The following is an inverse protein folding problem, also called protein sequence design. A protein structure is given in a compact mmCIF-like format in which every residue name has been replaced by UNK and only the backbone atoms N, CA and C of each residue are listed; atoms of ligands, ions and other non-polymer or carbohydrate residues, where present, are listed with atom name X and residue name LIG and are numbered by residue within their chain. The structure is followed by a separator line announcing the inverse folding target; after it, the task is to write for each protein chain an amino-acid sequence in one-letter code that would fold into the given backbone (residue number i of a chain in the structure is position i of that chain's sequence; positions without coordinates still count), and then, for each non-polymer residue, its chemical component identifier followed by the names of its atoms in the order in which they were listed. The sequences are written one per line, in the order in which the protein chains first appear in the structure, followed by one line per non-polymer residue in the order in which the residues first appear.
data_IF_776408902800
#
_entry.id   IF_776408902800
#
_cell.length_a   1.000
_cell.length_b   1.000
_cell.length_c   1.000
_cell.angle_alpha   90.00
_cell.angle_beta   90.00
_cell.angle_gamma   90.00
#
_symmetry.space_group_name_H-M   'P 1'
#
loop_
_entity.id
_entity.type
_entity.pdbx_description
1 polymer ?
#
# COMPACT_ATOMS: atom_id res chain seq x y z
N UNK A 1 0.75 12.20 15.77
CA UNK A 1 1.84 12.61 16.22
C UNK A 1 3.07 12.33 14.99
N UNK A 2 4.23 12.74 15.11
CA UNK A 2 4.99 12.22 13.78
C UNK A 2 5.45 10.85 14.06
N UNK A 3 5.38 10.10 12.64
CA UNK A 3 6.16 8.79 12.84
C UNK A 3 7.65 8.63 12.82
N UNK A 4 7.69 8.11 14.67
CA UNK A 4 9.32 7.97 14.60
C UNK A 4 9.78 6.61 14.16
N UNK A 5 10.88 6.32 13.79
CA UNK A 5 11.06 5.54 13.25
C UNK A 5 11.82 4.94 14.64
N UNK A 6 11.68 3.14 14.86
CA UNK A 6 12.56 2.75 15.82
C UNK A 6 13.93 2.96 16.10
N UNK A 7 14.50 2.83 16.96
CA UNK A 7 16.25 2.45 16.73
C UNK A 7 16.62 1.13 16.11
N UNK A 8 16.05 0.17 16.33
CA UNK A 8 16.17 -1.06 15.95
C UNK A 8 15.42 -1.47 14.08
N UNK A 9 14.81 -0.27 13.33
CA UNK A 9 14.75 -0.30 12.47
C UNK A 9 15.69 -1.05 11.00
N UNK A 10 15.31 -2.08 10.36
CA UNK A 10 16.18 -2.23 9.46
C UNK A 10 16.62 -1.17 8.61
N UNK A 11 17.49 -0.76 7.33
CA UNK A 11 17.74 0.11 6.75
C UNK A 11 16.94 0.44 5.26
N UNK A 12 16.15 -1.24 5.02
CA UNK A 12 15.38 -0.82 4.38
C UNK A 12 13.93 -0.14 4.53
N UNK A 13 13.15 -0.16 5.83
CA UNK A 13 12.43 0.27 6.49
C UNK A 13 12.54 1.82 6.25
N UNK A 14 13.69 2.33 6.51
CA UNK A 14 14.52 3.82 6.77
C UNK A 14 14.12 4.19 5.30
N UNK A 15 14.68 3.29 4.52
CA UNK A 15 14.45 4.23 2.96
C UNK A 15 13.17 4.36 2.56
N UNK A 16 12.50 3.26 2.84
CA UNK A 16 11.09 3.04 2.41
C UNK A 16 10.37 4.52 3.16
N UNK A 17 10.57 4.78 4.58
CA UNK A 17 9.75 6.10 5.04
C UNK A 17 9.97 6.88 4.24
N UNK A 18 11.37 7.31 4.27
CA UNK A 18 12.03 8.47 3.50
C UNK A 18 11.26 8.73 2.59
N UNK A 19 11.14 7.61 1.52
CA UNK A 19 10.52 8.01 0.17
C UNK A 19 9.24 8.10 0.20
N UNK A 20 8.59 7.56 0.87
CA UNK A 20 6.89 7.51 1.72
C UNK A 20 6.21 8.70 2.04
N UNK A 21 7.20 9.67 2.57
CA UNK A 21 7.37 10.94 2.83
C UNK A 21 8.12 12.16 2.53
N UNK A 22 8.65 11.71 1.67
CA UNK A 22 9.34 12.48 0.47
C UNK A 22 8.18 13.46 -0.05
N UNK A 23 7.13 13.54 0.34
CA UNK A 23 5.83 14.05 -0.84
C UNK A 23 4.61 14.25 0.26
N UNK A 24 4.07 16.08 -0.14
CA UNK A 24 2.79 15.74 0.67
C UNK A 24 1.40 15.55 0.43
N UNK A 25 1.33 14.36 0.42
CA UNK A 25 -0.35 13.45 -0.21
C UNK A 25 -1.77 14.00 0.81
N UNK A 26 -1.32 14.63 2.06
CA UNK A 26 -2.33 15.17 2.77
C UNK A 26 -2.69 13.66 3.99
N UNK A 27 -3.54 14.20 4.67
CA UNK A 27 -3.82 13.44 6.26
C UNK A 27 -4.26 12.12 6.59
N UNK A 28 -4.70 11.49 5.15
CA UNK A 28 -5.22 10.07 5.19
C UNK A 28 -4.16 9.46 4.69
N UNK A 29 -2.83 9.83 4.04
CA UNK A 29 -1.72 9.41 3.65
C UNK A 29 -0.63 9.31 4.75
N UNK A 30 -0.81 10.18 5.36
CA UNK A 30 0.15 10.38 6.58
C UNK A 30 -0.53 9.47 7.86
N UNK A 31 -2.13 9.15 7.85
CA UNK A 31 -2.57 7.55 8.68
C UNK A 31 -2.01 6.92 8.03
N UNK A 32 -2.53 6.45 6.51
CA UNK A 32 -2.19 5.17 6.26
C UNK A 32 -0.41 4.82 6.56
N UNK A 33 0.46 5.53 6.74
CA UNK A 33 2.16 6.04 6.59
C UNK A 33 2.30 4.98 8.04
N UNK A 34 1.56 5.99 9.56
CA UNK A 34 0.90 5.30 10.59
C UNK A 34 0.43 4.02 10.73
N UNK A 35 -0.17 3.81 9.98
CA UNK A 35 -0.80 2.49 10.48
C UNK A 35 -0.08 1.15 9.73
N UNK A 36 0.78 1.38 8.62
CA UNK A 36 1.46 0.20 8.04
C UNK A 36 2.84 0.40 9.01
N UNK A 37 3.45 1.71 9.17
CA UNK A 37 4.56 1.24 10.08
C UNK A 37 4.13 0.27 11.57
N UNK A 38 2.84 0.83 12.52
CA UNK A 38 2.85 -0.09 13.46
C UNK A 38 2.72 -1.51 12.95
N UNK A 39 2.16 -1.52 11.88
CA UNK A 39 2.34 -2.76 11.42
C UNK A 39 3.40 -3.80 11.09
N UNK A 40 4.52 -3.09 10.58
CA UNK A 40 5.81 -3.70 10.58
C UNK A 40 6.51 -3.35 11.41
N UNK A 41 6.62 -2.71 12.24
CA UNK A 41 6.62 -2.73 14.17
C UNK A 41 6.18 -3.84 14.26
N UNK A 42 5.25 -4.16 14.72
CA UNK A 42 4.42 -5.26 15.29
C UNK A 42 5.07 -6.58 14.88
N UNK A 43 5.54 -6.51 13.13
CA UNK A 43 5.81 -7.99 12.84
C UNK A 43 7.45 -7.82 12.69
N UNK A 44 8.13 -6.87 14.06
CA UNK A 44 9.47 -7.08 13.92
C UNK A 44 10.46 -6.60 12.57
N UNK A 45 9.62 -5.96 11.72
CA UNK A 45 10.41 -5.87 10.15
C UNK A 45 10.88 -7.36 9.55
N UNK A 46 9.95 -8.48 10.13
CA UNK A 46 10.34 -9.62 9.59
C UNK A 46 9.68 -9.96 8.25
N UNK A 47 10.58 -10.63 7.28
CA UNK A 47 10.22 -10.98 5.99
C UNK A 47 9.11 -12.37 6.45
N UNK A 48 7.52 -11.95 6.22
CA UNK A 48 7.44 -13.40 6.26
C UNK A 48 7.11 -14.03 5.00
N UNK A 49 6.49 -13.46 3.94
CA UNK A 49 6.53 -14.00 2.54
C UNK A 49 6.03 -12.58 1.47
N UNK A 50 5.89 -13.08 0.12
CA UNK A 50 5.61 -12.31 -1.03
C UNK A 50 3.82 -11.95 -1.05
N UNK A 51 3.49 -11.01 -1.45
CA UNK A 51 1.84 -10.76 -1.95
C UNK A 51 2.09 -11.50 -3.51
N UNK A 52 1.21 -12.17 -3.60
CA UNK A 52 0.34 -12.68 -4.55
C UNK A 52 0.67 -11.32 -6.12
N UNK A 53 1.44 -11.64 -7.35
CA UNK A 53 1.91 -10.74 -8.38
C UNK A 53 1.15 -10.75 -9.48
N UNK A 54 -0.02 -11.93 -9.78
CA UNK A 54 -0.97 -11.74 -9.98
C UNK A 54 -1.64 -10.02 -10.39
N UNK A 55 -2.40 -9.40 -11.97
CA UNK A 55 -2.49 -8.46 -12.28
C UNK A 55 -1.57 -7.02 -11.55
N UNK A 56 -0.94 -7.68 -10.51
CA UNK A 56 0.54 -6.21 -10.19
C UNK A 56 0.60 -5.32 -10.89
N UNK A 57 0.38 -3.83 -11.15
CA UNK A 57 0.58 -2.91 -11.62
C UNK A 57 1.92 -2.84 -12.46
N UNK A 58 2.25 -2.86 -13.62
CA UNK A 58 3.96 -2.82 -13.98
C UNK A 58 4.90 -1.95 -13.32
N UNK A 59 4.54 -0.51 -12.65
CA UNK A 59 5.08 0.44 -11.94
C UNK A 59 6.00 -0.38 -10.66
N UNK A 60 4.98 -1.30 -9.88
CA UNK A 60 5.86 -1.74 -9.01
C UNK A 60 6.99 -2.88 -9.15
N UNK A 61 6.66 -3.72 -10.54
CA UNK A 61 7.57 -4.36 -11.11
C UNK A 61 8.93 -3.70 -11.61
N UNK A 62 8.62 -2.87 -12.45
CA UNK A 62 9.46 -1.38 -12.49
C UNK A 62 10.62 -1.41 -11.24
N UNK A 63 10.02 -0.94 -10.41
CA UNK A 63 10.07 -0.10 -9.20
C UNK A 63 11.39 -1.45 -8.62
N UNK A 64 10.62 -2.20 -8.11
CA UNK A 64 11.31 -3.76 -7.65
C UNK A 64 12.56 -3.89 -8.64
N UNK A 65 12.49 -3.90 -9.84
CA UNK A 65 13.77 -4.32 -10.61
C UNK A 65 14.89 -2.93 -10.42
N UNK A 66 14.62 -2.18 -9.56
CA UNK A 66 15.44 -0.85 -9.63
C UNK A 66 15.69 -0.96 -8.00
N UNK A 67 15.81 -1.98 -7.78
CA UNK A 67 16.56 -1.72 -6.23
C UNK A 67 15.49 -1.13 -5.24
N UNK A 68 13.91 -0.99 -5.60
CA UNK A 68 13.22 -0.35 -4.42
C UNK A 68 13.54 1.22 -4.74
N UNK A 69 14.28 1.62 -5.52
CA UNK A 69 14.89 3.03 -5.72
C UNK A 69 13.95 4.05 -5.12
N UNK A 70 14.30 4.75 -3.49
CA UNK A 70 13.49 5.75 -2.92
C UNK A 70 13.32 7.13 -3.64
N UNK A 71 13.92 7.40 -4.72
CA UNK A 71 13.74 8.50 -6.07
C UNK A 71 13.72 8.15 -7.40
N UNK A 72 13.54 6.79 -8.08
CA UNK A 72 12.26 6.54 -9.40
C UNK A 72 10.84 6.67 -8.99
N UNK A 73 10.54 7.23 -10.27
CA UNK A 73 9.10 7.60 -10.16
C UNK A 73 8.40 7.06 -11.65
N UNK A 74 7.34 6.02 -11.72
CA UNK A 74 7.41 5.31 -12.66
C UNK A 74 6.31 6.74 -13.72
N UNK A 75 6.14 6.94 -15.31
CA UNK A 75 5.37 7.70 -15.72
C UNK A 75 3.51 7.22 -15.44
N UNK A 76 2.92 7.83 -15.09
CA UNK A 76 1.41 7.41 -15.14
C UNK A 76 0.42 8.22 -15.90
N UNK A 77 0.40 7.82 -16.83
CA UNK A 77 0.02 8.76 -18.25
C UNK A 77 -2.03 8.68 -17.94
N UNK A 78 -2.50 7.82 -17.90
CA UNK A 78 -3.74 7.65 -17.53
C UNK A 78 -3.95 7.26 -16.20
N UNK A 79 -4.80 8.32 -15.07
CA UNK A 79 -5.20 8.05 -14.30
C UNK A 79 -6.33 6.74 -13.39
N UNK A 80 -7.24 7.27 -14.68
CA UNK A 80 -7.93 5.72 -14.90
C UNK A 80 -7.91 4.57 -14.74
N UNK A 81 -6.62 4.30 -15.86
CA UNK A 81 -6.57 3.12 -16.29
C UNK A 81 -5.70 2.64 -14.87
N UNK A 82 -5.08 3.59 -14.70
CA UNK A 82 -4.11 3.01 -13.08
C UNK A 82 -5.19 2.64 -12.34
N UNK A 83 -6.21 3.27 -12.07
CA UNK A 83 -6.91 2.72 -10.98
C UNK A 83 -7.40 1.56 -11.08
N UNK A 84 -7.86 1.51 -12.22
CA UNK A 84 -8.45 -0.13 -12.96
C UNK A 84 -7.09 -1.13 -12.32
N UNK A 85 -6.23 -0.89 -13.15
CA UNK A 85 -5.45 -1.69 -12.93
C UNK A 85 -4.63 -1.99 -11.13
N UNK A 86 -4.99 -1.05 -10.51
CA UNK A 86 -4.47 -0.83 -9.07
C UNK A 86 -5.82 -1.84 -7.72
N UNK A 87 -6.98 -1.55 -8.56
CA UNK A 87 -7.88 -2.39 -7.96
C UNK A 87 -8.59 -4.00 -8.39
N UNK A 88 -7.80 -4.17 -9.86
CA UNK A 88 -7.70 -5.61 -10.18
C UNK A 88 -6.49 -6.46 -9.31
N UNK A 89 -5.80 -5.94 -9.26
CA UNK A 89 -4.16 -6.15 -8.51
C UNK A 89 -5.35 -6.57 -6.97
N UNK A 90 -5.40 -4.96 -6.28
CA UNK A 90 -5.96 -5.34 -4.73
C UNK A 90 -7.10 -6.64 -4.82
N UNK A 91 -7.61 -6.39 -5.37
CA UNK A 91 -9.37 -8.07 -5.39
C UNK A 91 -8.33 -9.02 -5.29
N UNK A 92 -7.66 -9.22 -5.96
CA UNK A 92 -6.70 -10.45 -5.73
C UNK A 92 -5.57 -11.04 -5.07
N UNK A 93 -5.54 -9.87 -3.85
CA UNK A 93 -5.20 -9.62 -3.03
C UNK A 93 -6.08 -9.95 -1.58
N UNK A 94 -7.54 -9.61 -1.78
CA UNK A 94 -8.02 -9.82 -0.84
C UNK A 94 -8.50 -11.33 -0.08
N UNK A 95 -8.65 -11.44 1.20
CA UNK A 95 -9.15 -12.83 1.14
C UNK A 95 -11.18 -12.75 0.58
N UNK A 96 -11.43 -14.30 -0.21
CA UNK A 96 -12.69 -14.19 -0.01
C UNK A 96 -13.93 -13.99 0.53
N UNK A 97 -14.29 -13.81 1.73
CA UNK A 97 -15.20 -13.28 2.44
C UNK A 97 -15.18 -12.06 2.14
N UNK A 98 -13.90 -11.01 1.98
CA UNK A 98 -14.40 -9.72 1.31
C UNK A 98 -14.55 -9.20 0.11
N UNK A 99 -14.89 -10.38 -0.58
CA UNK A 99 -15.29 -10.08 -2.00
C UNK A 99 -16.83 -10.29 -2.48
N UNK A 100 -17.59 -9.27 -2.91
CA UNK A 100 -18.69 -9.36 -3.43
C UNK A 100 -18.95 -9.88 -4.75
N UNK A 101 -20.31 -10.31 -4.61
CA UNK A 101 -20.89 -10.92 -5.97
C UNK A 101 -20.34 -10.79 -7.01
N UNK A 102 -19.88 -9.42 -7.62
CA UNK A 102 -19.70 -8.72 -8.24
C UNK A 102 -18.04 -9.10 -8.48
N UNK A 103 -17.49 -9.17 -7.91
CA UNK A 103 -15.90 -9.69 -7.94
C UNK A 103 -15.08 -8.21 -7.54
N UNK A 104 -15.74 -7.24 -6.47
CA UNK A 104 -15.38 -6.00 -5.89
C UNK A 104 -15.26 -6.59 -4.63
N UNK A 105 -14.24 -5.65 -3.68
CA UNK A 105 -13.92 -5.36 -2.20
C UNK A 105 -15.06 -4.46 -1.99
N UNK A 106 -15.56 -5.50 -1.11
CA UNK A 106 -16.78 -5.47 -0.03
C UNK A 106 -16.06 -4.42 1.45
N UNK A 107 -16.02 -3.41 1.02
CA UNK A 107 -15.31 -2.19 2.61
C UNK A 107 -16.38 -2.77 3.88
N UNK A 108 -17.21 -2.80 3.96
CA UNK A 108 -18.12 -2.96 5.25
C UNK A 108 -17.91 -4.47 5.46
N UNK A 109 -17.24 -5.28 4.96
CA UNK A 109 -16.61 -6.79 5.01
C UNK A 109 -15.27 -6.44 6.56
N UNK A 110 -15.16 -6.71 7.30
CA UNK A 110 -14.20 -6.60 8.11
C UNK A 110 -13.75 -7.36 9.25
N UNK A 111 -14.82 -8.05 9.37
CA UNK A 111 -15.33 -9.24 10.49
C UNK A 111 -14.41 -10.58 10.38
N UNK A 112 -13.46 -10.88 9.22
CA UNK A 112 -12.93 -11.70 8.85
C UNK A 112 -11.43 -12.15 9.07
N UNK A 113 -10.70 -13.44 8.84
CA UNK A 113 -9.74 -13.37 8.71
C UNK A 113 -8.42 -12.88 7.80
N UNK A 114 -7.83 -12.18 8.82
CA UNK A 114 -6.56 -11.11 7.66
C UNK A 114 -5.22 -11.76 7.44
N UNK A 115 -4.68 -13.05 7.70
CA UNK A 115 -3.89 -13.36 7.92
C UNK A 115 -3.72 -13.71 6.25
N UNK A 116 -4.57 -14.02 5.46
CA UNK A 116 -3.83 -13.86 3.89
C UNK A 116 -3.03 -13.04 3.85
N UNK A 117 -3.12 -11.53 4.38
CA UNK A 117 -3.04 -9.94 3.90
C UNK A 117 -1.59 -9.90 5.10
N UNK A 118 -1.20 -10.52 5.98
CA UNK A 118 -0.10 -10.54 6.85
C UNK A 118 1.07 -10.38 5.91
N UNK A 119 1.77 -10.02 5.56
CA UNK A 119 2.64 -10.07 4.89
C UNK A 119 3.31 -8.74 4.86
N UNK A 120 4.55 -8.78 5.77
CA UNK A 120 5.42 -7.90 6.25
C UNK A 120 6.39 -7.71 5.87
N UNK A 121 7.75 -6.63 5.68
CA UNK A 121 8.88 -6.75 5.08
C UNK A 121 8.65 -6.23 3.27
N UNK A 122 10.06 -6.10 2.36
CA UNK A 122 10.16 -5.66 1.23
C UNK A 122 9.30 -5.92 0.04
N UNK A 123 8.36 -7.10 0.78
CA UNK A 123 7.57 -7.79 -0.44
C UNK A 123 6.02 -7.81 -0.15
N UNK A 124 5.78 -7.24 1.12
CA UNK A 124 4.46 -7.70 1.50
C UNK A 124 3.38 -5.98 1.18
N UNK A 125 3.20 -5.82 2.42
CA UNK A 125 1.79 -4.51 2.26
C UNK A 125 2.72 -3.23 1.71
N UNK A 126 3.92 -3.27 2.14
CA UNK A 126 4.87 -1.65 1.32
C UNK A 126 4.84 -2.05 -0.33
N UNK A 127 4.43 -2.91 -1.11
CA UNK A 127 4.87 -3.33 -1.82
C UNK A 127 3.12 -2.31 -2.06
N UNK A 128 2.31 -2.49 -1.78
CA UNK A 128 0.84 -1.96 -1.78
C UNK A 128 0.92 -0.61 -1.49
N UNK A 129 1.70 0.21 -0.16
CA UNK A 129 1.51 1.24 -0.11
C UNK A 129 2.57 2.05 -1.35
N UNK A 130 3.72 2.03 -1.73
CA UNK A 130 4.27 2.21 -2.72
C UNK A 130 3.65 2.40 -4.13
N UNK A 131 2.79 1.64 -4.30
CA UNK A 131 1.85 1.29 -5.47
C UNK A 131 0.91 2.98 -4.94
N UNK A 132 0.27 3.05 -4.16
CA UNK A 132 -0.72 4.14 -3.80
C UNK A 132 0.49 5.43 -3.68
N UNK A 133 1.37 5.56 -2.98
CA UNK A 133 2.42 6.42 -3.50
C UNK A 133 1.88 7.34 -4.68
N UNK A 134 2.39 6.25 -5.58
CA UNK A 134 2.72 6.28 -7.08
C UNK A 134 1.34 6.99 -7.61
N UNK A 135 0.32 6.48 -7.46
CA UNK A 135 -1.07 6.68 -7.54
C UNK A 135 -1.44 8.40 -7.10
N UNK A 136 -0.79 8.31 -6.26
CA UNK A 136 -0.94 9.74 -5.06
C UNK A 136 -0.26 10.78 -5.94
N UNK A 137 1.08 10.38 -6.21
CA UNK A 137 1.82 11.84 -6.99
C UNK A 137 1.16 12.28 -8.66
N UNK A 138 0.72 10.71 -8.90
CA UNK A 138 0.20 11.43 -10.44
C UNK A 138 -1.14 11.56 -10.02
N UNK A 139 -2.15 11.65 -9.47
CA UNK A 139 -3.57 11.95 -8.98
C UNK A 139 -3.41 13.51 -8.38
N UNK A 140 -2.00 13.78 -7.66
CA UNK A 140 -2.13 15.27 -7.48
C UNK A 140 -1.42 16.54 -8.75
N UNK A 141 -0.38 15.80 -9.30
CA UNK A 141 -0.04 16.21 -10.17
C UNK A 141 -1.08 16.31 -11.60
N UNK A 142 -2.12 15.61 -12.05
CA UNK A 142 -2.70 16.19 -13.12
C UNK A 142 -3.98 16.54 -12.37
N UNK A 143 -4.06 17.39 -11.27
CA UNK A 143 -5.75 17.08 -10.72
C UNK A 143 -6.64 16.83 -10.91
N UNK A 144 -6.51 14.93 -10.91
CA UNK A 144 -7.48 13.89 -11.15
C UNK A 144 -7.29 12.72 -10.29
N UNK A 145 -8.65 12.18 -10.29
CA UNK A 145 -8.48 10.78 -9.44
C UNK A 145 -7.94 10.33 -8.16
N UNK A 146 -7.84 11.87 -7.47
CA UNK A 146 -7.80 11.88 -6.13
C UNK A 146 -8.86 11.45 -5.02
N UNK A 147 -9.74 11.35 -5.47
CA UNK A 147 -10.91 10.73 -4.64
C UNK A 147 -11.22 9.43 -4.65
N UNK A 148 -10.88 9.01 -6.04
CA UNK A 148 -10.48 7.43 -6.42
C UNK A 148 -9.42 6.75 -5.40
N UNK A 149 -8.37 7.62 -5.37
CA UNK A 149 -7.40 7.45 -4.72
C UNK A 149 -7.13 7.30 -3.01
N UNK A 150 -8.10 8.26 -2.48
CA UNK A 150 -8.45 8.38 -1.25
C UNK A 150 -9.04 7.37 -0.69
N UNK A 151 -10.07 6.59 -2.01
CA UNK A 151 -10.91 5.47 -1.17
C UNK A 151 -9.88 4.03 -1.14
N UNK A 152 -9.04 3.87 -1.99
CA UNK A 152 -7.63 2.96 -1.78
C UNK A 152 -6.88 3.08 -1.02
N UNK A 153 -6.44 4.36 -0.51
CA UNK A 153 -5.57 4.72 1.06
C UNK A 153 -6.23 4.47 2.22
N UNK A 154 -7.94 4.66 2.36
CA UNK A 154 -8.38 4.45 3.08
C UNK A 154 -8.60 3.01 3.60
N UNK A 155 -9.02 2.37 1.93
CA UNK A 155 -8.89 1.04 2.25
C UNK A 155 -7.46 -0.40 2.90
N UNK A 156 -6.61 0.33 2.32
CA UNK A 156 -5.26 -0.21 2.48
C UNK A 156 -5.55 0.26 4.42
N UNK A 157 -5.50 1.43 4.99
CA UNK A 157 -5.54 1.67 6.18
C UNK A 157 -6.25 1.04 6.89
N UNK A 158 -7.63 0.76 6.76
CA UNK A 158 -8.30 -0.07 7.44
C UNK A 158 -7.70 -1.76 7.35
N UNK A 159 -7.22 -2.35 6.63
CA UNK A 159 -6.17 -3.67 6.44
C UNK A 159 -5.07 -3.41 7.72
N UNK A 160 -4.21 -2.67 7.54
CA UNK A 160 -3.44 -2.22 8.10
C UNK A 160 -3.58 -2.36 9.85
N UNK A 161 -5.04 -1.50 9.77
CA UNK A 161 -5.18 -1.75 11.21
C UNK A 161 -5.92 -2.93 12.28
N UNK A 162 -6.63 -3.46 11.14
CA UNK A 162 -6.92 -4.79 11.44
C UNK A 162 -5.72 -6.16 11.82
N UNK A 163 -4.66 -5.73 10.73
CA UNK A 163 -3.57 -6.31 10.95
C UNK A 163 -2.90 -6.28 12.35
N UNK A 164 -2.72 -5.15 13.19
CA UNK A 164 -2.50 -4.43 14.09
C UNK A 164 -3.04 -4.85 15.26
N UNK A 165 -4.18 -5.15 15.00
CA UNK A 165 -5.65 -5.00 16.30
C UNK A 165 -5.57 -6.59 16.80
N UNK A 166 -5.43 -7.24 15.37
CA UNK A 166 -4.97 -8.78 15.73
C UNK A 166 -4.06 -9.66 15.96
#
# INVERSE_FOLDING_TARGET
GPIVTPPDAPKWFENALLMLRNEELGDSWATLLRSWCAFEVRQEFEEVSKLNTQHRPSCVSGWIKRARSGTWRPTIADVSEFKASFWKWWTTLQPAWRISEEGKVNFSAVDGDWEGLRRSGLNGLFSVVAVLFYWGLAAKGQNKGVADWLVAVEDVCVVCDHLISS
#
